data_IF_672952182346
#
_entry.id   IF_672952182346
#
_cell.length_a   1.000
_cell.length_b   1.000
_cell.length_c   1.000
_cell.angle_alpha   90.00
_cell.angle_beta   90.00
_cell.angle_gamma   90.00
#
_symmetry.space_group_name_H-M   'P 1'
#
loop_
_entity.id
_entity.type
_entity.pdbx_description
1 polymer ?
#
# COMPACT_ATOMS: atom_id res chain seq x y z
N UNK A 1 2.76 -0.56 2.38
CA UNK A 1 3.61 0.62 3.01
C UNK A 1 4.95 0.11 3.27
N UNK A 2 5.78 0.70 2.03
CA UNK A 2 7.63 1.19 2.27
C UNK A 2 7.82 -0.47 1.50
N UNK A 3 6.83 -1.54 1.57
CA UNK A 3 7.12 -2.60 1.03
C UNK A 3 7.70 -2.84 -0.70
N UNK A 4 7.46 -1.55 -1.21
CA UNK A 4 8.32 -1.71 -3.00
C UNK A 4 6.91 -2.33 -3.47
N UNK A 5 6.08 -1.74 -3.60
CA UNK A 5 4.96 -2.69 -4.16
C UNK A 5 5.07 -2.14 -5.37
N UNK A 6 5.17 -0.77 -6.08
CA UNK A 6 5.35 -0.31 -7.49
C UNK A 6 6.64 -0.66 -8.11
N UNK A 7 7.53 -0.80 -7.38
CA UNK A 7 8.47 -1.65 -8.18
C UNK A 7 8.61 -2.94 -8.58
N UNK A 8 7.70 -3.96 -7.19
CA UNK A 8 7.62 -5.03 -7.85
C UNK A 8 6.45 -5.13 -8.47
N UNK A 9 5.67 -4.86 -8.24
CA UNK A 9 4.24 -4.76 -9.23
C UNK A 9 4.80 -4.24 -10.89
N UNK A 10 5.35 -3.18 -11.28
CA UNK A 10 6.48 -3.44 -12.36
C UNK A 10 7.14 -4.30 -13.18
N UNK A 11 7.56 -5.19 -12.15
CA UNK A 11 8.51 -6.18 -12.33
C UNK A 11 7.60 -7.51 -13.54
N UNK A 12 7.04 -7.33 -12.11
CA UNK A 12 5.40 -8.54 -12.60
C UNK A 12 4.80 -8.58 -13.74
N UNK A 13 4.67 -7.18 -14.05
CA UNK A 13 3.99 -6.62 -15.04
C UNK A 13 4.61 -6.96 -16.34
N UNK A 14 6.08 -6.66 -16.23
CA UNK A 14 7.11 -7.04 -17.53
C UNK A 14 7.31 -8.52 -17.96
N UNK A 15 6.90 -9.31 -16.35
CA UNK A 15 7.50 -10.61 -16.57
C UNK A 15 5.93 -11.45 -16.89
N UNK A 16 4.76 -11.19 -16.88
CA UNK A 16 3.89 -11.34 -16.96
C UNK A 16 3.28 -10.86 -17.98
N UNK A 17 3.87 -9.69 -18.93
CA UNK A 17 3.25 -9.47 -20.12
C UNK A 17 2.16 -8.49 -20.10
N UNK A 18 1.08 -8.36 -18.62
CA UNK A 18 -0.14 -7.72 -18.70
C UNK A 18 0.29 -6.07 -18.00
N UNK A 19 -0.80 -5.32 -17.84
CA UNK A 19 -0.65 -4.14 -17.18
C UNK A 19 -0.69 -3.83 -15.71
N UNK A 20 0.31 -2.89 -15.57
CA UNK A 20 0.20 -1.78 -14.17
C UNK A 20 -0.80 -1.29 -13.44
N UNK A 21 -1.93 -1.19 -13.29
CA UNK A 21 -2.45 -0.32 -12.56
C UNK A 21 -2.12 -0.14 -10.79
N UNK A 22 -1.90 1.23 -10.80
CA UNK A 22 -1.60 1.95 -9.34
C UNK A 22 -2.94 2.59 -8.75
N UNK A 23 -3.56 2.06 -7.88
CA UNK A 23 -5.10 2.65 -7.59
C UNK A 23 -4.59 4.30 -6.86
N UNK A 24 -3.69 4.53 -6.53
CA UNK A 24 -3.45 5.67 -6.05
C UNK A 24 -3.18 6.40 -7.20
N UNK A 25 -2.64 6.45 -8.22
CA UNK A 25 -2.29 7.05 -9.08
C UNK A 25 -3.39 7.08 -10.32
N UNK A 26 -4.31 6.23 -10.05
CA UNK A 26 -5.90 5.85 -11.18
C UNK A 26 -6.71 7.33 -10.22
N UNK A 27 -6.64 7.43 -8.83
CA UNK A 27 -7.30 8.15 -8.17
C UNK A 27 -7.03 9.83 -8.75
N UNK A 28 -5.65 10.16 -8.28
CA UNK A 28 -5.31 11.18 -9.12
C UNK A 28 -5.50 11.98 -10.32
N UNK A 29 -5.36 10.68 -11.10
CA UNK A 29 -5.04 10.75 -12.14
C UNK A 29 -6.85 11.40 -12.90
N UNK A 30 -7.74 10.44 -12.46
CA UNK A 30 -9.18 10.84 -12.37
C UNK A 30 -9.65 12.67 -11.59
N UNK A 31 -9.14 12.87 -10.55
CA UNK A 31 -9.60 13.75 -9.83
C UNK A 31 -8.60 15.23 -10.01
N UNK A 32 -7.18 14.85 -10.51
CA UNK A 32 -6.34 16.25 -11.15
C UNK A 32 -6.14 16.49 -9.82
N UNK A 33 -6.39 16.05 -8.61
CA UNK A 33 -5.90 16.03 -7.30
C UNK A 33 -4.91 15.56 -7.08
N UNK A 34 -3.92 15.65 -5.99
CA UNK A 34 -2.92 14.88 -5.32
C UNK A 34 -3.48 14.52 -4.18
N UNK A 35 -3.48 12.80 -3.73
CA UNK A 35 -3.81 12.34 -2.28
C UNK A 35 -4.08 13.13 -1.31
N UNK A 36 -2.38 14.05 -1.17
CA UNK A 36 -2.45 14.85 0.04
C UNK A 36 -3.65 15.99 0.11
N UNK A 37 -3.67 16.79 -1.01
CA UNK A 37 -4.40 17.67 -1.44
C UNK A 37 -6.12 16.99 -0.86
N UNK A 38 -6.39 15.57 -1.54
CA UNK A 38 -7.23 15.40 -1.32
C UNK A 38 -7.66 15.31 0.43
N UNK A 39 -7.34 14.71 0.94
CA UNK A 39 -6.99 14.36 2.55
C UNK A 39 -6.92 15.91 3.17
N UNK A 40 -6.48 17.14 2.43
CA UNK A 40 -6.31 18.26 3.65
C UNK A 40 -7.67 18.80 3.04
N UNK A 41 -8.17 18.80 1.28
CA UNK A 41 -9.46 19.66 1.54
C UNK A 41 -10.74 18.62 2.06
N UNK A 42 -10.68 17.47 1.78
CA UNK A 42 -11.81 16.47 1.81
C UNK A 42 -11.91 15.73 2.85
N UNK A 43 -10.92 15.22 3.23
CA UNK A 43 -10.66 14.34 4.65
C UNK A 43 -10.36 12.96 4.22
N UNK A 44 -10.27 12.31 5.03
CA UNK A 44 -9.74 10.65 5.12
C UNK A 44 -11.43 10.00 4.53
N UNK A 45 -12.36 10.37 5.02
CA UNK A 45 -13.79 9.92 4.70
C UNK A 45 -14.06 9.78 3.46
N UNK A 46 -13.96 10.87 2.88
CA UNK A 46 -14.26 11.39 1.02
C UNK A 46 -12.86 10.24 0.58
N UNK A 47 -11.73 10.81 1.00
CA UNK A 47 -10.78 9.51 -0.13
C UNK A 47 -11.31 8.25 0.19
N UNK A 48 -11.43 7.74 1.17
CA UNK A 48 -12.06 6.20 1.14
C UNK A 48 -13.37 6.29 0.22
N UNK A 49 -14.05 6.83 0.13
CA UNK A 49 -14.54 6.48 -0.85
C UNK A 49 -14.55 6.51 -2.47
N UNK A 50 -13.94 7.99 -2.49
CA UNK A 50 -12.91 7.72 -3.97
C UNK A 50 -12.12 6.14 -4.44
N UNK A 51 -11.54 5.98 -3.11
CA UNK A 51 -10.49 4.77 -3.16
C UNK A 51 -11.89 3.58 -3.50
N UNK A 52 -12.64 2.94 -3.07
CA UNK A 52 -13.80 2.51 -3.16
C UNK A 52 -14.23 2.32 -4.46
N UNK A 53 -15.04 3.39 -4.81
CA UNK A 53 -15.54 3.58 -6.40
C UNK A 53 -14.12 3.15 -7.36
N UNK A 54 -12.82 3.90 -7.57
CA UNK A 54 -12.14 3.55 -8.37
C UNK A 54 -11.95 1.81 -8.22
N UNK A 55 -11.43 1.36 -7.05
CA UNK A 55 -11.38 -0.18 -7.09
C UNK A 55 -12.67 -0.74 -7.78
N UNK A 56 -13.83 -0.35 -7.78
CA UNK A 56 -15.25 -1.06 -7.91
C UNK A 56 -15.21 -1.12 -9.57
N UNK A 57 -14.58 0.00 -10.24
CA UNK A 57 -14.30 0.48 -11.91
C UNK A 57 -13.13 0.00 -12.23
N UNK A 58 -12.21 -0.16 -12.09
CA UNK A 58 -11.22 -1.29 -12.07
C UNK A 58 -11.59 -2.80 -12.10
N UNK A 59 -11.83 -2.96 -11.05
CA UNK A 59 -12.43 -4.10 -11.15
C UNK A 59 -13.54 -4.96 -11.96
N UNK A 60 -14.52 -3.97 -12.45
CA UNK A 60 -15.74 -4.40 -13.38
C UNK A 60 -15.39 -3.89 -14.46
N UNK A 61 -14.03 -3.46 -14.99
CA UNK A 61 -13.52 -2.98 -16.54
C UNK A 61 -12.76 -3.73 -17.17
N UNK A 62 -12.11 -4.35 -16.53
CA UNK A 62 -10.81 -5.57 -16.72
C UNK A 62 -11.26 -6.67 -16.85
N UNK A 63 -11.14 -7.40 -18.26
CA UNK A 63 -11.63 -8.45 -18.04
C UNK A 63 -10.18 -9.58 -17.93
N UNK A 64 -9.14 -9.15 -18.27
CA UNK A 64 -7.74 -10.01 -18.74
C UNK A 64 -6.94 -9.42 -17.56
N UNK A 65 -5.81 -10.28 -17.37
CA UNK A 65 -5.23 -9.93 -16.46
C UNK A 65 -4.54 -9.08 -16.42
N UNK A 66 -3.89 -8.61 -15.16
CA UNK A 66 -3.46 -7.66 -14.98
C UNK A 66 -3.59 -7.17 -13.19
N UNK A 67 -1.99 -6.35 -13.11
CA UNK A 67 -1.37 -6.27 -11.57
C UNK A 67 -2.30 -4.93 -11.20
N UNK A 68 -2.78 -5.47 -9.90
CA UNK A 68 -3.04 -4.07 -9.54
C UNK A 68 -2.42 -3.69 -7.77
N UNK A 69 -1.74 -2.54 -7.90
CA UNK A 69 -0.94 -2.39 -6.70
C UNK A 69 -2.22 -1.02 -6.02
N UNK A 70 -2.12 -1.91 -4.59
CA UNK A 70 -3.10 -1.00 -3.61
C UNK A 70 -2.65 -0.29 -3.04
N UNK A 71 -3.18 1.07 -2.32
CA UNK A 71 -2.63 1.74 -1.36
C UNK A 71 -2.96 1.09 0.03
N UNK A 72 -2.06 0.92 1.11
CA UNK A 72 -1.81 0.58 2.39
C UNK A 72 -2.75 0.59 3.07
N UNK A 73 -4.21 1.45 2.80
CA UNK A 73 -5.27 1.82 3.59
C UNK A 73 -6.52 1.17 2.70
N UNK A 74 -6.67 0.85 1.91
CA UNK A 74 -7.72 0.01 0.67
C UNK A 74 -8.20 -1.07 1.32
N UNK A 75 -8.14 -1.53 1.75
CA UNK A 75 -8.36 -2.99 2.09
C UNK A 75 -9.02 -2.70 3.92
N UNK A 76 -8.75 -1.37 4.07
CA UNK A 76 -8.98 -1.62 5.71
C UNK A 76 -10.47 -1.00 5.63
N UNK A 77 -10.94 -0.69 4.37
CA UNK A 77 -12.70 -0.63 4.15
C UNK A 77 -13.28 -2.34 4.34
N UNK A 78 -13.95 -2.55 4.74
CA UNK A 78 -14.37 -4.22 5.08
C UNK A 78 -14.87 -4.36 3.57
N UNK A 79 -15.34 -3.23 2.84
CA UNK A 79 -16.17 -3.62 1.20
C UNK A 79 -14.71 -3.92 0.58
N UNK A 80 -14.28 -3.28 0.68
CA UNK A 80 -12.69 -3.25 -0.15
C UNK A 80 -12.34 -4.79 -0.26
N UNK A 81 -11.90 -4.96 1.19
CA UNK A 81 -11.38 -6.13 1.34
C UNK A 81 -11.95 -7.21 0.73
N UNK A 82 -13.24 -7.07 0.62
CA UNK A 82 -14.32 -8.26 -0.13
C UNK A 82 -14.23 -8.68 -0.82
N UNK A 83 -14.37 -7.50 -1.64
CA UNK A 83 -14.13 -7.42 -3.40
C UNK A 83 -12.97 -7.80 -3.61
N UNK A 84 -11.21 -7.74 -3.12
CA UNK A 84 -10.05 -7.49 -3.13
C UNK A 84 -9.94 -9.41 -3.03
N UNK A 85 -10.58 -9.92 -2.02
CA UNK A 85 -10.34 -11.44 -2.29
C UNK A 85 -11.30 -11.97 -2.74
N UNK A 86 -12.32 -11.89 -3.45
CA UNK A 86 -13.38 -12.07 -3.98
C UNK A 86 -12.90 -12.06 -5.41
N UNK A 87 -12.24 -11.19 -6.01
CA UNK A 87 -12.01 -10.97 -7.14
C UNK A 87 -10.96 -11.26 -7.75
N UNK A 88 -10.35 -11.00 -6.75
CA UNK A 88 -8.33 -10.92 -7.20
C UNK A 88 -7.86 -11.82 -6.37
N UNK A 89 -6.52 -12.54 -7.51
CA UNK A 89 -5.65 -13.01 -6.23
C UNK A 89 -4.80 -11.76 -5.51
N UNK A 90 -4.61 -11.92 -4.42
CA UNK A 90 -4.25 -10.76 -3.31
C UNK A 90 -3.02 -12.01 -3.00
N UNK A 91 -2.41 -10.74 -2.94
CA UNK A 91 -0.86 -11.05 -2.45
C UNK A 91 -0.43 -10.06 -1.23
N UNK A 92 0.15 -10.38 0.06
CA UNK A 92 0.75 -9.41 0.90
C UNK A 92 2.34 -9.48 0.88
N UNK A 93 2.67 -8.38 0.92
CA UNK A 93 4.17 -8.47 0.72
C UNK A 93 4.77 -8.06 1.51
N UNK A 94 5.07 -8.98 3.00
CA UNK A 94 5.23 -8.78 4.86
C UNK A 94 6.60 -8.10 4.83
N UNK A 95 7.06 -7.23 5.33
CA UNK A 95 8.02 -7.10 5.20
C UNK A 95 7.98 -6.69 7.17
N UNK A 96 9.11 -6.76 7.59
CA UNK A 96 9.86 -6.43 9.23
C UNK A 96 9.20 -4.55 9.01
N UNK A 97 9.36 -4.41 10.23
CA UNK A 97 9.83 -2.52 10.59
C UNK A 97 10.72 -2.04 10.24
N UNK A 98 11.88 -2.89 10.50
CA UNK A 98 13.16 -2.01 10.24
C UNK A 98 12.97 -1.95 8.36
N UNK A 99 12.93 -2.92 7.63
CA UNK A 99 12.76 -3.11 6.67
C UNK A 99 11.87 -2.12 5.43
N UNK A 100 10.61 -1.83 6.71
CA UNK A 100 9.60 -0.75 6.16
C UNK A 100 10.13 0.59 6.55
N UNK A 101 11.10 1.14 7.42
CA UNK A 101 11.54 1.96 7.78
C UNK A 101 12.56 2.47 7.13
N UNK A 102 13.53 1.82 6.82
CA UNK A 102 14.60 1.97 5.44
C UNK A 102 14.04 2.10 4.44
N UNK A 103 13.22 1.57 3.31
CA UNK A 103 12.35 1.98 2.36
C UNK A 103 11.60 3.54 2.61
N UNK A 104 11.52 3.93 3.89
CA UNK A 104 10.71 4.87 3.74
C UNK A 104 11.46 6.30 4.36
N UNK A 105 12.78 5.92 4.96
CA UNK A 105 13.41 7.01 5.03
C UNK A 105 13.62 8.02 3.75
N UNK A 106 12.86 9.42 4.12
CA UNK A 106 13.11 10.54 2.74
C UNK A 106 11.74 10.82 2.22
N UNK A 107 11.17 9.55 2.43
CA UNK A 107 9.33 9.64 1.78
C UNK A 107 8.31 10.09 2.54
N UNK A 108 8.71 10.37 4.19
CA UNK A 108 8.01 11.20 4.78
C UNK A 108 6.89 12.34 4.43
N UNK A 109 7.88 12.75 3.87
CA UNK A 109 6.42 14.43 2.97
C UNK A 109 5.58 13.93 2.08
N UNK A 110 5.42 12.83 1.19
CA UNK A 110 4.40 12.34 0.65
C UNK A 110 3.46 11.45 1.24
N UNK A 111 3.12 11.28 2.23
CA UNK A 111 2.49 9.74 2.83
C UNK A 111 1.60 10.61 4.13
N UNK A 112 0.73 11.13 4.02
CA UNK A 112 0.24 12.04 5.16
C UNK A 112 -0.57 11.52 6.26
N UNK A 113 -0.20 9.91 6.58
CA UNK A 113 -0.53 9.21 7.59
C UNK A 113 1.06 9.07 8.51
N UNK A 114 2.24 9.21 7.99
CA UNK A 114 3.43 9.12 8.60
C UNK A 114 3.62 10.49 8.80
N UNK A 115 2.85 11.69 8.28
CA UNK A 115 3.45 12.98 8.78
C UNK A 115 2.83 13.19 10.32
N UNK A 116 4.34 14.10 10.65
CA UNK A 116 3.89 14.63 12.05
C UNK A 116 2.60 15.16 12.27
N UNK A 117 2.26 14.83 13.40
CA UNK A 117 0.63 15.55 13.88
C UNK A 117 1.70 17.02 14.78
N UNK A 118 0.98 17.58 13.60
CA UNK A 118 1.26 19.44 14.48
C UNK A 118 0.50 19.47 16.13
N UNK A 119 1.86 18.93 16.90
CA UNK A 119 1.23 19.24 18.33
C UNK A 119 2.19 20.68 18.76
N UNK A 120 1.66 21.80 19.28
CA UNK A 120 2.92 22.39 20.08
C UNK A 120 2.59 21.57 21.66
N UNK A 121 4.15 21.74 22.55
CA UNK A 121 3.84 21.71 23.84
C UNK A 121 4.34 19.64 24.01
N UNK A 122 5.35 19.50 24.10
CA UNK A 122 5.83 18.28 25.37
C UNK A 122 7.97 18.29 25.25
N UNK A 123 8.14 18.71 25.90
CA UNK A 123 9.34 18.32 26.24
C UNK A 123 9.65 16.76 26.33
N UNK A 124 9.91 16.14 25.54
CA UNK A 124 10.61 14.67 25.02
C UNK A 124 11.81 14.87 24.43
N UNK A 125 12.29 13.91 25.17
CA UNK A 125 13.69 13.50 24.63
C UNK A 125 14.07 13.39 23.20
N UNK A 126 15.09 13.81 23.03
CA UNK A 126 15.67 13.77 21.48
C UNK A 126 15.40 12.58 20.59
N UNK A 127 14.46 11.92 20.72
CA UNK A 127 13.76 10.95 19.60
C UNK A 127 14.61 11.04 18.30
N UNK A 128 15.73 10.31 17.51
CA UNK A 128 15.86 10.69 16.13
C UNK A 128 14.77 10.25 15.38
N UNK A 129 14.37 10.60 14.54
CA UNK A 129 13.41 11.00 13.58
C UNK A 129 13.38 9.45 12.92
N UNK A 130 14.28 8.47 12.49
CA UNK A 130 14.07 7.14 12.68
C UNK A 130 13.54 6.54 13.42
N UNK A 131 13.55 6.89 14.88
CA UNK A 131 12.76 6.46 15.97
C UNK A 131 11.47 6.34 16.06
N UNK A 132 10.85 8.11 15.66
CA UNK A 132 9.79 8.20 15.51
C UNK A 132 8.72 7.88 14.40
N UNK A 133 10.22 7.29 13.23
CA UNK A 133 8.93 6.77 12.11
C UNK A 133 9.22 5.35 12.62
N UNK A 134 9.87 4.46 13.06
CA UNK A 134 9.67 3.91 13.52
C UNK A 134 8.37 3.11 14.22
N UNK A 135 8.21 3.89 15.31
CA UNK A 135 7.35 3.79 16.57
C UNK A 135 5.96 3.74 15.39
N UNK A 136 5.82 4.30 14.39
CA UNK A 136 4.50 5.14 13.65
C UNK A 136 4.32 3.77 13.17
N UNK A 137 5.47 3.11 12.36
CA UNK A 137 5.59 2.03 11.12
C UNK A 137 4.64 0.86 12.27
N UNK A 138 5.22 0.61 13.55
CA UNK A 138 4.61 -0.59 14.68
C UNK A 138 3.16 -0.01 14.85
N UNK A 139 2.92 1.34 15.19
CA UNK A 139 1.55 1.44 15.71
C UNK A 139 0.74 1.21 14.58
N UNK A 140 0.75 1.29 12.78
CA UNK A 140 0.10 1.48 12.05
C UNK A 140 -0.32 -0.02 11.52
N UNK A 141 1.22 -1.17 12.06
CA UNK A 141 1.05 -2.23 11.62
C UNK A 141 0.11 -2.90 12.48
N UNK A 142 0.40 -2.80 14.00
CA UNK A 142 -0.51 -3.45 14.80
C UNK A 142 -2.05 -3.32 14.44
N UNK A 143 -2.18 -2.39 13.71
CA UNK A 143 -3.93 -2.03 13.42
C UNK A 143 -3.88 -2.54 12.05
N UNK A 144 -3.04 -3.06 11.41
CA UNK A 144 -3.54 -3.28 9.75
C UNK A 144 -2.93 -5.00 9.33
N UNK A 145 -1.81 -5.41 10.28
CA UNK A 145 -1.36 -7.01 10.15
C UNK A 145 -2.49 -7.73 9.73
N UNK A 146 -3.50 -7.99 10.95
CA UNK A 146 -4.61 -8.98 10.69
C UNK A 146 -5.54 -8.69 9.69
N UNK A 147 -5.97 -7.86 9.04
CA UNK A 147 -6.89 -7.39 8.02
C UNK A 147 -5.94 -8.03 6.24
N UNK A 148 -4.56 -7.46 6.70
CA UNK A 148 -3.89 -7.95 5.37
C UNK A 148 -3.61 -9.49 5.45
N UNK A 149 -3.37 -10.08 6.39
CA UNK A 149 -3.19 -11.39 6.38
C UNK A 149 -4.55 -12.23 6.63
N UNK A 150 -5.62 -11.34 6.62
CA UNK A 150 -6.85 -12.32 6.58
C UNK A 150 -7.80 -11.77 4.98
N UNK A 151 -7.02 -10.81 4.20
CA UNK A 151 -7.77 -10.51 2.79
C UNK A 151 -6.52 -11.51 1.99
N UNK A 152 -5.28 -11.25 2.04
CA UNK A 152 -4.48 -11.45 1.40
C UNK A 152 -5.15 -13.76 1.14
N UNK A 153 -4.50 -14.01 0.13
CA UNK A 153 -4.48 -15.41 -0.50
C UNK A 153 -3.02 -16.03 -0.45
N UNK A 154 -2.11 -14.94 -0.63
CA UNK A 154 -0.89 -15.87 -0.74
C UNK A 154 0.05 -14.54 0.55
N UNK A 155 0.93 -14.56 1.24
CA UNK A 155 1.56 -13.78 1.95
C UNK A 155 3.27 -14.14 1.12
N UNK A 156 4.15 -13.12 0.93
CA UNK A 156 5.52 -13.58 0.43
C UNK A 156 6.43 -12.31 1.55
N UNK A 157 7.04 -13.19 2.49
CA UNK A 157 8.12 -12.29 3.08
C UNK A 157 9.36 -11.81 2.66
N UNK A 158 9.28 -10.72 2.47
CA UNK A 158 10.62 -9.71 1.35
C UNK A 158 11.27 -9.59 2.59
N UNK A 159 11.94 -9.37 3.36
CA UNK A 159 13.11 -8.84 4.31
C UNK A 159 14.38 -9.58 3.46
N UNK A 160 15.19 -8.68 3.39
CA UNK A 160 16.68 -9.13 2.93
C UNK A 160 16.88 -10.04 1.05
N UNK A 161 15.62 -9.78 0.44
CA UNK A 161 15.32 -10.10 -0.69
C UNK A 161 15.30 -8.85 -2.10
N UNK A 162 15.86 -9.30 -2.66
CA UNK A 162 16.05 -8.00 -3.90
C UNK A 162 14.53 -8.29 -4.92
N UNK A 163 14.42 -6.97 -5.56
CA UNK A 163 12.85 -7.21 -6.74
C UNK A 163 13.10 -8.20 -7.54
N UNK A 164 13.42 -8.85 -7.94
CA UNK A 164 13.43 -9.66 -8.74
C UNK A 164 13.01 -11.01 -8.18
N UNK A 165 13.93 -11.21 -6.93
CA UNK A 165 13.45 -12.64 -6.33
C UNK A 165 12.19 -12.62 -5.52
N UNK A 166 11.70 -11.40 -5.46
CA UNK A 166 9.94 -11.09 -4.58
C UNK A 166 9.07 -11.45 -5.60
N UNK A 167 9.45 -10.53 -7.24
CA UNK A 167 9.10 -10.88 -7.93
C UNK A 167 8.49 -12.86 -8.84
N UNK A 168 9.89 -13.04 -8.75
CA UNK A 168 9.65 -14.61 -8.74
C UNK A 168 9.11 -15.25 -7.75
N UNK A 169 8.76 -14.80 -6.49
CA UNK A 169 8.41 -15.89 -5.00
C UNK A 169 6.59 -15.73 -5.71
N UNK A 170 6.07 -14.14 -6.24
CA UNK A 170 4.99 -14.05 -6.11
C UNK A 170 4.34 -15.01 -7.39
N UNK A 171 5.45 -14.63 -8.52
CA UNK A 171 5.21 -15.56 -9.98
C UNK A 171 4.74 -16.74 -9.02
N UNK A 172 5.63 -17.79 -8.81
CA UNK A 172 5.67 -19.09 -8.16
C UNK A 172 4.62 -19.22 -6.91
N UNK A 173 4.06 -18.33 -6.18
CA UNK A 173 2.90 -18.59 -5.36
C UNK A 173 1.86 -18.58 -6.41
N UNK A 174 1.80 -17.56 -6.76
CA UNK A 174 0.14 -17.01 -8.11
C UNK A 174 0.14 -18.53 -8.88
N UNK A 175 1.19 -19.38 -9.10
CA UNK A 175 1.14 -20.52 -10.66
C UNK A 175 0.86 -20.28 -11.46
N UNK A 176 1.63 -19.03 -12.01
CA UNK A 176 1.88 -18.57 -13.38
C UNK A 176 3.50 -19.18 -14.07
#
# INVERSE_FOLDING_TARGET
>A
MGCGKSSIGRKLSELLCCPLIDLDSHIEAETGRSIPEIFESDGEGAFRRMEKAALEKVLSTSHDMMILSLGGGTVMTKECAEMVREKTICVYLRAGIDTLADHLEGETSSRPMLSPAKSPDSIQEQKTESTILRERITALMAKRSSTYEGTAHHIIDIDGKQTDEIADDVRRAIRL
#
